data_IF_860133730961
#
_entry.id   IF_860133730961
#
_cell.length_a   1.000
_cell.length_b   1.000
_cell.length_c   1.000
_cell.angle_alpha   90.00
_cell.angle_beta   90.00
_cell.angle_gamma   90.00
#
_symmetry.space_group_name_H-M   'P 1'
#
loop_
_entity.id
_entity.type
_entity.pdbx_description
1 polymer ?
#
# COMPACT_ATOMS: atom_id res chain seq x y z
N UNK A 1 54.55 -6.19 31.31
CA UNK A 1 55.23 -7.59 30.38
C UNK A 1 53.85 -8.63 29.94
N UNK A 2 53.88 -8.51 28.69
CA UNK A 2 53.07 -9.93 27.77
C UNK A 2 51.98 -10.90 28.60
N UNK A 3 50.66 -10.42 28.46
CA UNK A 3 50.31 -10.81 26.56
C UNK A 3 49.46 -12.81 26.56
N UNK A 4 48.73 -12.72 26.79
CA UNK A 4 48.00 -13.97 25.75
C UNK A 4 47.93 -15.18 26.38
N UNK A 5 47.09 -16.13 25.99
CA UNK A 5 45.44 -16.14 25.14
C UNK A 5 45.14 -17.86 25.43
N UNK A 6 44.36 -17.98 25.69
CA UNK A 6 43.17 -19.02 25.05
C UNK A 6 41.58 -19.15 25.47
N UNK A 7 41.09 -18.39 24.34
CA UNK A 7 39.50 -18.43 24.08
C UNK A 7 39.08 -19.77 23.59
N UNK A 8 39.00 -20.85 23.48
CA UNK A 8 38.56 -22.05 23.12
C UNK A 8 36.35 -21.94 23.07
N UNK A 9 35.98 -22.06 21.95
CA UNK A 9 34.54 -22.83 21.70
C UNK A 9 33.54 -23.00 22.78
N UNK A 10 32.53 -21.96 22.53
CA UNK A 10 31.41 -22.45 23.39
C UNK A 10 30.36 -21.78 22.25
N UNK A 11 30.19 -21.78 21.16
CA UNK A 11 28.60 -21.39 20.96
C UNK A 11 28.57 -21.80 19.06
N UNK A 12 28.00 -23.42 19.10
CA UNK A 12 28.05 -23.87 17.27
C UNK A 12 27.36 -24.67 17.59
N UNK A 13 26.18 -24.87 18.92
CA UNK A 13 25.05 -25.92 18.92
C UNK A 13 23.98 -25.81 19.09
N UNK A 14 22.88 -24.65 18.32
CA UNK A 14 21.60 -24.63 18.07
C UNK A 14 21.23 -24.16 16.44
N UNK A 15 20.96 -24.45 15.88
CA UNK A 15 20.80 -24.37 14.75
C UNK A 15 20.33 -25.60 14.16
N UNK A 16 20.11 -26.64 14.46
CA UNK A 16 19.85 -27.48 13.43
C UNK A 16 18.53 -28.41 14.09
N UNK A 17 17.02 -27.98 14.41
CA UNK A 17 15.85 -28.82 14.45
C UNK A 17 14.98 -28.38 13.42
N UNK A 18 14.81 -28.71 12.39
CA UNK A 18 13.94 -28.58 11.02
C UNK A 18 12.67 -28.23 12.31
N UNK A 19 12.53 -27.35 12.14
CA UNK A 19 11.15 -26.73 12.57
C UNK A 19 9.72 -27.00 11.70
N UNK A 20 8.51 -27.43 12.15
CA UNK A 20 7.03 -27.28 10.82
C UNK A 20 7.26 -25.90 10.35
N UNK A 21 6.16 -26.20 9.20
CA UNK A 21 6.21 -24.65 8.66
C UNK A 21 5.43 -23.62 8.77
N UNK A 22 5.02 -23.70 10.51
CA UNK A 22 4.57 -22.71 11.44
C UNK A 22 5.78 -22.38 12.39
N UNK A 23 6.69 -23.23 12.37
CA UNK A 23 8.18 -22.61 12.88
C UNK A 23 8.73 -21.37 12.42
N UNK A 24 8.71 -21.34 10.86
CA UNK A 24 9.21 -20.30 10.42
C UNK A 24 8.25 -18.94 10.67
N UNK A 25 7.33 -19.20 10.97
CA UNK A 25 6.04 -17.97 11.30
C UNK A 25 6.03 -17.32 12.46
N UNK A 26 6.92 -17.83 13.13
CA UNK A 26 6.70 -17.39 15.13
C UNK A 26 7.71 -16.70 15.22
N UNK A 27 7.53 -15.41 15.50
CA UNK A 27 8.18 -14.32 16.41
C UNK A 27 8.67 -14.96 17.96
N UNK A 28 9.91 -14.05 17.78
CA UNK A 28 10.31 -13.95 19.19
C UNK A 28 9.62 -13.84 20.21
N UNK A 29 8.74 -13.44 20.45
CA UNK A 29 7.46 -14.05 21.43
C UNK A 29 5.88 -14.59 20.92
N UNK A 30 6.24 -15.19 20.28
CA UNK A 30 5.33 -16.39 20.49
C UNK A 30 4.37 -15.78 18.91
N UNK A 31 4.26 -14.51 18.34
CA UNK A 31 3.26 -14.04 17.70
C UNK A 31 3.26 -14.46 15.98
N UNK A 32 2.32 -14.58 15.35
CA UNK A 32 2.79 -14.96 14.11
C UNK A 32 2.54 -13.19 13.45
N UNK A 33 3.78 -13.38 12.22
CA UNK A 33 3.74 -12.09 11.43
C UNK A 33 2.28 -11.80 10.99
N UNK A 34 1.46 -12.64 10.45
CA UNK A 34 0.04 -12.66 10.21
C UNK A 34 -1.01 -11.86 11.32
N UNK A 35 -1.05 -12.63 12.62
CA UNK A 35 -1.26 -12.33 13.59
C UNK A 35 -1.04 -11.39 14.33
N UNK A 36 0.25 -10.87 14.51
CA UNK A 36 0.67 -9.36 14.61
C UNK A 36 0.17 -8.03 13.98
N UNK A 37 -0.29 -7.92 12.73
CA UNK A 37 -1.61 -7.64 12.01
C UNK A 37 -2.90 -7.90 12.44
N UNK A 38 -3.17 -9.01 12.03
CA UNK A 38 -4.64 -9.10 12.92
C UNK A 38 -4.95 -8.70 14.51
N UNK A 39 -4.00 -9.02 15.25
CA UNK A 39 -3.90 -8.24 16.68
C UNK A 39 -4.15 -6.75 16.50
N UNK A 40 -3.26 -5.82 15.90
CA UNK A 40 -3.39 -4.71 15.86
C UNK A 40 -4.28 -4.33 14.79
N UNK A 41 -5.05 -4.77 14.17
CA UNK A 41 -6.58 -4.48 13.65
C UNK A 41 -7.77 -5.23 14.34
N UNK A 42 -7.52 -5.86 15.21
CA UNK A 42 -8.67 -5.91 16.46
C UNK A 42 -8.09 -5.07 17.71
N UNK A 43 -7.46 -4.99 18.01
CA UNK A 43 -7.02 -3.80 18.91
C UNK A 43 -7.41 -2.31 18.55
N UNK A 44 -7.49 -2.13 18.16
CA UNK A 44 -8.60 -1.16 17.68
C UNK A 44 -9.99 -0.78 17.68
N UNK A 45 -9.96 -2.01 17.45
CA UNK A 45 -11.99 -2.33 18.11
C UNK A 45 -12.17 -2.76 19.13
N UNK A 46 -11.33 -2.94 20.22
CA UNK A 46 -11.66 -3.06 21.73
C UNK A 46 -11.68 -2.39 22.54
N UNK A 47 -10.90 -0.73 21.87
CA UNK A 47 -10.72 0.33 22.81
C UNK A 47 -11.75 1.45 22.23
N UNK A 48 -12.73 0.93 21.44
CA UNK A 48 -14.26 1.31 21.44
C UNK A 48 -14.79 0.38 22.73
N UNK A 49 -15.75 1.51 23.25
CA UNK A 49 -16.60 0.93 24.56
C UNK A 49 -17.58 0.39 23.76
N UNK A 50 -17.65 -0.22 23.77
CA UNK A 50 -19.16 -0.73 23.20
C UNK A 50 -20.30 -0.55 24.63
N UNK A 51 -20.91 0.85 24.18
CA UNK A 51 -21.36 1.90 24.15
C UNK A 51 -22.93 1.29 23.39
N UNK A 52 -23.97 0.49 23.43
CA UNK A 52 -24.87 0.04 23.42
C UNK A 52 -26.10 1.16 22.97
N UNK A 53 -26.68 1.51 21.87
CA UNK A 53 -27.34 2.73 21.12
C UNK A 53 -28.14 2.38 19.94
N UNK A 54 -28.44 1.35 19.29
CA UNK A 54 -28.89 1.73 18.21
C UNK A 54 -30.30 2.03 18.52
N UNK A 55 -30.39 3.25 18.17
CA UNK A 55 -32.18 4.21 18.49
C UNK A 55 -32.44 3.67 16.62
N UNK A 56 -33.69 3.08 16.53
CA UNK A 56 -34.12 3.27 14.99
C UNK A 56 -34.59 4.64 14.67
N UNK A 57 -34.27 5.67 13.59
CA UNK A 57 -34.93 6.57 13.31
C UNK A 57 -35.98 6.49 12.27
N UNK A 58 -37.10 7.29 12.30
CA UNK A 58 -38.30 7.01 12.11
C UNK A 58 -38.95 7.79 10.86
N UNK A 59 -39.69 6.78 10.07
CA UNK A 59 -39.87 6.32 8.45
C UNK A 59 -41.03 8.10 8.29
N UNK A 60 -40.78 8.92 7.64
CA UNK A 60 -41.51 9.58 6.88
C UNK A 60 -40.75 10.37 5.95
N UNK A 61 -40.74 10.73 4.52
CA UNK A 61 -41.46 11.32 3.63
C UNK A 61 -41.82 11.27 2.88
N UNK A 62 -42.62 11.82 2.16
CA UNK A 62 -43.54 11.75 1.38
C UNK A 62 -43.72 12.47 -0.20
N UNK A 63 -44.06 11.53 -1.07
CA UNK A 63 -44.08 11.97 -2.48
C UNK A 63 -43.50 13.13 -2.95
N UNK A 64 -43.32 13.20 -4.47
CA UNK A 64 -43.08 14.15 -5.71
C UNK A 64 -43.71 13.45 -6.62
N UNK A 65 -44.26 13.62 -7.30
CA UNK A 65 -44.49 12.95 -8.86
C UNK A 65 -44.01 13.35 -10.47
N UNK A 66 -44.13 12.09 -10.95
CA UNK A 66 -43.42 11.74 -12.06
C UNK A 66 -44.10 12.49 -13.27
N UNK A 67 -43.93 13.68 -14.06
CA UNK A 67 -44.30 13.89 -15.42
C UNK A 67 -43.01 14.32 -16.38
N UNK A 68 -43.41 13.57 -17.46
CA UNK A 68 -42.72 14.02 -18.76
C UNK A 68 -42.40 12.69 -19.54
N UNK A 69 -42.65 11.66 -20.20
CA UNK A 69 -41.97 10.86 -21.54
C UNK A 69 -41.02 11.44 -22.60
N UNK A 70 -40.00 11.30 -22.73
CA UNK A 70 -39.65 11.83 -24.31
C UNK A 70 -39.08 10.25 -25.12
N UNK A 71 -39.79 10.29 -26.32
CA UNK A 71 -39.60 9.18 -27.04
C UNK A 71 -38.27 8.68 -27.26
N UNK A 72 -38.02 7.11 -27.11
CA UNK A 72 -37.08 7.05 -27.62
C UNK A 72 -36.97 5.86 -29.04
N UNK A 73 -36.54 5.84 -29.74
CA UNK A 73 -36.80 5.25 -31.19
C UNK A 73 -35.77 5.88 -32.24
N UNK A 74 -34.38 4.57 -32.21
CA UNK A 74 -33.41 4.79 -33.22
C UNK A 74 -32.35 4.93 -32.61
N UNK A 75 -31.51 4.01 -32.32
CA UNK A 75 -30.20 3.78 -32.36
C UNK A 75 -29.66 2.02 -32.53
N UNK A 76 -28.18 2.24 -33.03
CA UNK A 76 -28.30 0.64 -33.66
C UNK A 76 -27.88 -0.26 -32.56
N UNK A 77 -27.92 -1.47 -32.79
CA UNK A 77 -27.71 -2.19 -31.70
C UNK A 77 -26.36 -3.26 -31.89
N UNK A 78 -25.15 -2.32 -31.82
CA UNK A 78 -24.09 -3.14 -31.59
C UNK A 78 -22.99 -2.29 -30.45
N UNK A 79 -23.05 -2.37 -29.69
CA UNK A 79 -21.79 -1.97 -28.47
C UNK A 79 -21.96 -2.71 -26.80
N UNK A 80 -20.73 -3.26 -26.52
CA UNK A 80 -20.85 -4.07 -25.40
C UNK A 80 -20.85 -2.92 -24.28
N UNK A 81 -21.79 -2.16 -23.90
CA UNK A 81 -21.53 -1.50 -22.32
C UNK A 81 -21.95 -1.80 -21.43
N UNK A 82 -20.55 -1.93 -20.45
CA UNK A 82 -20.80 -2.05 -18.99
C UNK A 82 -21.47 -1.55 -18.40
N UNK A 83 -22.56 -2.65 -17.82
CA UNK A 83 -23.44 -1.99 -16.17
C UNK A 83 -24.09 -0.38 -15.89
N UNK A 84 -23.71 0.55 -16.44
CA UNK A 84 -24.65 1.63 -16.43
C UNK A 84 -25.95 1.37 -17.32
N UNK A 85 -27.35 1.29 -16.78
CA UNK A 85 -28.44 1.23 -16.78
C UNK A 85 -28.26 2.72 -18.09
N UNK A 86 -28.41 2.53 -19.82
CA UNK A 86 -27.68 3.52 -20.39
C UNK A 86 -28.50 4.82 -20.81
N UNK A 87 -29.76 4.77 -19.80
CA UNK A 87 -30.45 6.07 -19.69
C UNK A 87 -29.62 7.32 -18.77
N UNK A 88 -29.40 6.52 -17.61
CA UNK A 88 -28.49 7.23 -16.91
C UNK A 88 -27.32 7.64 -17.40
N UNK A 89 -26.59 7.16 -18.48
CA UNK A 89 -25.36 7.73 -19.28
C UNK A 89 -25.40 8.92 -20.01
N UNK A 90 -26.86 8.87 -20.45
CA UNK A 90 -27.62 9.71 -21.20
C UNK A 90 -28.02 11.31 -20.55
N UNK A 91 -28.51 10.25 -19.43
CA UNK A 91 -28.74 11.96 -18.12
C UNK A 91 -27.55 12.73 -18.08
N UNK A 92 -26.60 11.68 -17.78
CA UNK A 92 -25.48 12.44 -16.97
C UNK A 92 -24.56 13.35 -18.38
N UNK A 93 -24.12 12.88 -19.75
CA UNK A 93 -24.40 13.50 -20.49
C UNK A 93 -24.56 14.87 -21.08
N UNK A 94 -26.21 14.81 -20.95
CA UNK A 94 -27.00 15.87 -21.39
C UNK A 94 -27.21 16.74 -19.92
N UNK A 95 -27.08 16.75 -19.19
CA UNK A 95 -27.01 17.25 -18.05
C UNK A 95 -25.23 17.93 -17.90
N UNK A 96 -24.45 17.51 -18.44
CA UNK A 96 -23.24 18.14 -18.04
C UNK A 96 -22.86 18.52 -19.79
N UNK A 97 -23.38 18.56 -20.99
CA UNK A 97 -23.86 19.50 -21.61
C UNK A 97 -24.48 20.88 -21.57
N UNK A 98 -25.43 20.51 -20.83
CA UNK A 98 -26.19 22.18 -20.06
C UNK A 98 -25.18 22.89 -19.18
N UNK A 99 -24.43 22.02 -18.34
CA UNK A 99 -23.37 23.15 -17.45
C UNK A 99 -22.43 23.94 -18.08
N UNK A 100 -21.99 23.20 -19.30
CA UNK A 100 -20.81 23.52 -20.19
C UNK A 100 -21.62 24.77 -20.70
N UNK A 101 -22.80 25.12 -21.33
CA UNK A 101 -23.47 26.09 -21.89
C UNK A 101 -23.92 26.83 -21.18
N UNK A 102 -24.03 26.77 -19.77
CA UNK A 102 -23.98 27.71 -18.37
C UNK A 102 -22.88 28.69 -18.37
N UNK A 103 -22.00 27.45 -18.13
CA UNK A 103 -20.34 28.06 -18.02
C UNK A 103 -20.18 29.35 -18.74
N UNK A 104 -20.51 28.73 -20.42
CA UNK A 104 -20.18 29.68 -21.45
C UNK A 104 -20.86 31.29 -21.08
N UNK A 105 -22.39 30.87 -21.30
CA UNK A 105 -23.29 32.04 -21.35
C UNK A 105 -22.55 33.15 -20.27
N UNK A 106 -21.89 33.05 -19.02
CA UNK A 106 -21.68 33.89 -17.99
C UNK A 106 -19.94 34.45 -18.10
N UNK A 107 -19.23 33.78 -19.08
CA UNK A 107 -18.28 34.15 -19.46
C UNK A 107 -17.07 33.75 -19.09
N UNK A 108 -17.65 32.37 -18.19
CA UNK A 108 -16.24 31.95 -17.82
C UNK A 108 -15.59 30.93 -18.82
N UNK A 109 -14.50 30.99 -18.98
CA UNK A 109 -13.72 30.00 -19.28
C UNK A 109 -13.31 29.50 -18.68
N UNK A 110 -13.30 27.94 -18.85
CA UNK A 110 -12.91 27.15 -18.33
C UNK A 110 -11.57 27.01 -18.15
N UNK A 111 -10.73 27.19 -18.85
CA UNK A 111 -9.31 27.25 -19.39
C UNK A 111 -8.33 27.66 -18.21
N UNK A 112 -7.27 26.38 -17.52
CA UNK A 112 -6.72 26.75 -16.49
C UNK A 112 -7.01 27.48 -14.91
N UNK A 113 -7.98 27.18 -14.74
CA UNK A 113 -8.63 27.31 -13.52
C UNK A 113 -7.75 27.00 -12.43
N UNK A 114 -6.53 25.89 -12.58
CA UNK A 114 -5.54 25.78 -11.72
C UNK A 114 -4.13 25.83 -12.22
N UNK A 115 -3.17 25.69 -11.96
CA UNK A 115 -1.75 25.54 -12.18
C UNK A 115 -1.57 24.45 -11.90
N UNK A 116 -1.47 23.90 -13.25
CA UNK A 116 -0.89 22.26 -13.40
C UNK A 116 -1.43 21.64 -13.47
N UNK A 117 -3.06 21.61 -13.78
CA UNK A 117 -4.36 21.05 -14.45
C UNK A 117 -4.41 21.52 -15.74
N UNK A 118 -3.87 21.17 -16.79
CA UNK A 118 -4.03 21.68 -18.04
C UNK A 118 -5.46 21.32 -18.67
N UNK A 119 -6.40 20.80 -17.96
CA UNK A 119 -7.22 20.34 -18.64
C UNK A 119 -9.14 20.40 -17.54
N UNK A 120 -8.66 20.50 -15.94
CA UNK A 120 -9.52 21.19 -15.05
C UNK A 120 -10.71 20.57 -15.10
N UNK A 121 -11.99 21.66 -14.94
CA UNK A 121 -13.49 20.57 -15.35
C UNK A 121 -13.99 20.58 -16.48
N UNK A 122 -12.77 21.05 -17.50
CA UNK A 122 -13.12 20.97 -18.86
C UNK A 122 -13.11 19.76 -19.08
N UNK A 123 -12.12 18.79 -18.35
CA UNK A 123 -11.69 17.15 -18.33
C UNK A 123 -13.51 16.74 -18.41
N UNK A 124 -13.74 16.98 -17.73
CA UNK A 124 -15.27 16.38 -17.40
C UNK A 124 -16.47 17.02 -18.88
N UNK A 125 -16.19 18.02 -19.21
CA UNK A 125 -17.12 18.71 -20.40
C UNK A 125 -16.68 17.37 -21.74
N UNK A 126 -15.56 17.24 -21.27
CA UNK A 126 -14.61 16.16 -22.79
C UNK A 126 -14.98 14.81 -22.42
N UNK A 127 -15.69 14.39 -21.44
CA UNK A 127 -16.28 12.79 -21.02
C UNK A 127 -17.59 12.47 -22.25
N UNK A 128 -18.20 13.48 -22.58
CA UNK A 128 -19.21 13.59 -23.67
C UNK A 128 -18.52 13.38 -25.19
N UNK A 129 -17.51 13.64 -25.71
CA UNK A 129 -16.82 13.68 -26.82
C UNK A 129 -15.77 12.08 -26.96
N UNK A 130 -16.37 10.99 -27.04
CA UNK A 130 -16.13 9.53 -26.97
C UNK A 130 -15.04 9.25 -27.75
N UNK A 131 -14.50 10.29 -29.10
CA UNK A 131 -13.38 10.06 -30.10
C UNK A 131 -12.24 10.91 -29.75
N UNK A 132 -12.68 11.62 -29.37
CA UNK A 132 -11.17 12.57 -29.01
C UNK A 132 -10.02 12.48 -28.69
N UNK A 133 -9.98 11.98 -27.37
CA UNK A 133 -9.09 12.01 -26.41
C UNK A 133 -8.00 10.83 -25.99
N UNK A 134 -6.81 10.60 -26.05
CA UNK A 134 -5.94 9.26 -25.62
C UNK A 134 -7.00 8.69 -24.36
N UNK A 135 -7.81 8.04 -24.48
CA UNK A 135 -8.43 7.43 -23.53
C UNK A 135 -7.65 6.69 -22.32
N UNK A 136 -6.38 6.47 -22.84
CA UNK A 136 -5.48 6.07 -21.37
C UNK A 136 -5.62 6.83 -19.77
N UNK A 137 -5.74 8.61 -20.04
CA UNK A 137 -6.47 9.37 -19.24
C UNK A 137 -5.03 9.36 -17.79
N UNK A 138 -4.60 8.71 -18.07
CA UNK A 138 -3.26 8.29 -17.15
C UNK A 138 -1.76 9.51 -17.47
N UNK A 139 -1.72 9.96 -17.02
CA UNK A 139 -0.27 10.67 -17.08
C UNK A 139 0.95 9.35 -16.32
N UNK A 140 1.82 8.96 -16.79
CA UNK A 140 2.61 8.80 -16.64
C UNK A 140 3.59 9.92 -15.90
N UNK A 141 3.33 10.19 -14.89
CA UNK A 141 3.69 11.88 -14.43
C UNK A 141 5.22 11.46 -14.61
N UNK A 142 6.18 12.44 -15.74
CA UNK A 142 7.42 12.42 -16.02
C UNK A 142 8.29 12.51 -14.30
N UNK A 143 9.11 11.76 -14.13
CA UNK A 143 10.02 11.97 -12.61
C UNK A 143 10.18 13.65 -12.82
N UNK A 144 9.55 14.40 -11.57
CA UNK A 144 9.44 15.63 -11.57
C UNK A 144 10.64 15.82 -11.61
N UNK A 145 10.68 17.81 -12.01
CA UNK A 145 12.09 18.46 -11.90
C UNK A 145 13.17 18.09 -10.05
N UNK A 146 13.38 17.51 -10.14
CA UNK A 146 14.33 17.29 -8.73
C UNK A 146 14.32 18.49 -8.32
N UNK A 147 14.19 19.48 -7.47
CA UNK A 147 14.38 20.34 -6.49
C UNK A 147 15.15 19.48 -5.44
N UNK A 148 16.53 20.57 -5.31
CA UNK A 148 17.05 19.89 -4.14
C UNK A 148 16.30 20.98 -2.73
N UNK A 149 16.16 20.19 -1.85
CA UNK A 149 16.00 20.43 -0.60
C UNK A 149 16.13 21.80 0.33
N UNK A 150 15.42 22.90 0.44
CA UNK A 150 15.84 23.86 0.95
C UNK A 150 16.70 23.37 2.09
N UNK A 151 17.92 24.71 2.53
CA UNK A 151 18.42 24.59 3.83
C UNK A 151 17.87 24.16 5.15
N UNK A 152 16.54 25.11 5.40
CA UNK A 152 16.04 24.94 6.07
C UNK A 152 15.46 23.67 6.71
N UNK A 153 15.02 22.94 5.75
CA UNK A 153 13.86 21.52 5.77
C UNK A 153 15.31 20.60 5.77
N UNK A 154 16.76 20.83 5.60
CA UNK A 154 17.69 19.59 5.48
C UNK A 154 17.92 20.10 6.84
N UNK A 155 18.41 21.45 7.82
CA UNK A 155 18.49 21.48 9.15
C UNK A 155 17.72 20.60 10.25
N UNK A 156 16.44 21.00 9.20
CA UNK A 156 15.17 20.16 10.30
C UNK A 156 15.15 18.64 10.23
N UNK A 157 16.06 18.10 9.16
CA UNK A 157 16.06 16.30 9.10
C UNK A 157 17.14 15.92 9.97
N UNK A 158 17.80 17.30 9.99
CA UNK A 158 19.61 16.85 10.55
C UNK A 158 18.84 16.99 12.19
N UNK A 159 18.19 17.73 12.66
CA UNK A 159 17.45 18.09 13.74
C UNK A 159 16.95 16.92 14.67
N UNK A 160 15.91 16.18 13.64
CA UNK A 160 14.98 14.81 13.55
C UNK A 160 15.99 13.81 13.99
N UNK A 161 17.81 13.81 13.03
CA UNK A 161 18.31 13.00 13.26
C UNK A 161 17.97 11.32 12.14
N UNK A 162 17.46 12.05 11.31
CA UNK A 162 17.07 11.08 10.21
C UNK A 162 18.15 10.79 9.29
N UNK A 163 19.38 11.35 9.70
CA UNK A 163 20.33 11.18 8.87
C UNK A 163 21.50 9.94 9.67
N UNK A 164 20.97 9.91 11.05
CA UNK A 164 21.80 9.31 12.01
C UNK A 164 21.08 7.84 12.12
N UNK A 165 21.95 6.55 11.79
CA UNK A 165 21.40 5.58 11.52
C UNK A 165 22.18 4.93 12.91
N UNK A 166 21.41 4.06 13.55
CA UNK A 166 21.85 2.22 14.09
C UNK A 166 23.27 2.05 14.09
N UNK A 167 23.97 1.35 14.95
CA UNK A 167 25.13 0.60 14.67
C UNK A 167 24.92 -0.45 13.82
N UNK A 168 26.23 -0.75 13.24
CA UNK A 168 25.94 -2.07 11.73
C UNK A 168 25.54 -2.97 12.48
N UNK A 169 25.73 -4.13 13.69
CA UNK A 169 25.18 -4.95 14.54
C UNK A 169 23.36 -4.61 14.86
N UNK A 170 23.09 -3.63 14.79
CA UNK A 170 21.16 -3.19 14.86
C UNK A 170 20.53 -3.55 13.66
N UNK A 171 21.33 -2.62 12.77
CA UNK A 171 20.74 -2.39 11.40
C UNK A 171 20.79 -3.73 10.75
N UNK A 172 22.34 -4.36 11.01
CA UNK A 172 21.96 -6.07 10.33
C UNK A 172 20.45 -6.74 10.87
N UNK A 173 20.85 -6.49 12.24
CA UNK A 173 19.19 -7.27 12.69
C UNK A 173 17.83 -6.71 12.63
N UNK A 174 18.08 -5.53 11.88
CA UNK A 174 16.72 -5.20 11.16
C UNK A 174 16.31 -5.36 9.65
N UNK A 175 17.41 -5.54 8.95
CA UNK A 175 17.07 -6.06 7.72
C UNK A 175 16.89 -7.38 7.78
N UNK A 176 18.24 -8.36 8.77
CA UNK A 176 17.44 -9.48 8.64
C UNK A 176 16.16 -10.34 9.13
N UNK A 177 15.57 -9.10 9.93
CA UNK A 177 13.95 -9.08 10.90
C UNK A 177 13.14 -8.97 9.46
N UNK A 178 13.62 -8.15 8.52
CA UNK A 178 12.26 -7.70 7.72
C UNK A 178 12.28 -8.72 6.46
N UNK A 179 13.83 -9.16 6.19
CA UNK A 179 13.42 -10.07 5.06
C UNK A 179 13.24 -11.52 5.20
N UNK A 180 12.85 -11.90 6.81
CA UNK A 180 12.54 -13.04 7.25
C UNK A 180 11.20 -12.64 7.36
N UNK A 181 10.59 -12.12 7.69
CA UNK A 181 9.22 -12.04 8.70
C UNK A 181 7.96 -11.00 8.01
N UNK A 182 8.65 -10.23 7.03
CA UNK A 182 7.85 -9.21 6.48
C UNK A 182 7.76 -9.23 5.05
N UNK A 183 9.23 -9.61 4.09
CA UNK A 183 9.00 -9.74 2.69
C UNK A 183 8.44 -10.89 2.16
N UNK A 184 8.32 -12.05 2.56
CA UNK A 184 7.55 -13.26 2.46
C UNK A 184 6.03 -12.92 2.42
N UNK A 185 5.17 -11.63 3.42
CA UNK A 185 4.34 -11.39 2.79
C UNK A 185 3.50 -10.10 2.61
N UNK A 186 4.99 -9.55 2.47
CA UNK A 186 4.93 -7.94 1.78
C UNK A 186 6.12 -7.89 1.00
N UNK A 187 5.80 -8.85 -0.42
CA UNK A 187 6.90 -8.54 -1.13
C UNK A 187 7.32 -7.09 -2.15
N UNK A 188 7.66 -6.38 -1.42
CA UNK A 188 7.82 -4.81 -2.03
C UNK A 188 9.37 -4.03 -2.30
N UNK A 189 10.18 -4.89 -1.83
CA UNK A 189 11.69 -4.65 -2.09
C UNK A 189 12.25 -5.88 -2.91
N UNK A 190 13.06 -5.23 -3.92
CA UNK A 190 14.10 -6.04 -5.02
C UNK A 190 14.70 -6.70 -3.74
N UNK A 191 14.98 -7.76 -3.31
CA UNK A 191 15.97 -8.52 -2.59
C UNK A 191 17.40 -8.17 -3.36
N UNK A 192 17.60 -8.49 -4.30
CA UNK A 192 18.89 -8.28 -5.14
C UNK A 192 19.77 -7.44 -5.11
N UNK A 193 19.09 -6.21 -5.25
CA UNK A 193 19.34 -4.48 -5.39
C UNK A 193 19.50 -4.30 -4.20
N UNK A 194 18.25 -4.34 -3.34
CA UNK A 194 18.77 -4.26 -1.96
C UNK A 194 19.95 -4.53 -1.07
N UNK A 195 19.62 -6.28 -0.71
CA UNK A 195 20.92 -6.49 -0.40
C UNK A 195 22.55 -6.13 -0.88
N UNK A 196 22.65 -6.03 -2.02
CA UNK A 196 24.13 -5.64 -3.05
C UNK A 196 24.48 -3.84 -2.27
N UNK A 197 23.50 -3.38 -2.59
CA UNK A 197 23.52 -2.13 -1.75
C UNK A 197 23.75 -2.38 0.05
N UNK A 198 23.34 -2.77 0.51
CA UNK A 198 23.46 -3.01 2.12
C UNK A 198 24.91 -3.37 2.27
N UNK A 199 25.39 -4.83 2.24
CA UNK A 199 26.48 -5.38 2.11
C UNK A 199 27.74 -4.55 1.08
N UNK A 200 27.42 -4.08 0.63
CA UNK A 200 28.79 -3.26 0.04
C UNK A 200 29.29 -1.94 0.92
N UNK A 201 28.30 -1.72 1.49
CA UNK A 201 28.77 -0.59 2.51
C UNK A 201 28.10 0.99 1.56
N UNK A 202 27.32 0.65 0.52
CA UNK A 202 26.93 1.98 -0.18
C UNK A 202 25.45 1.98 0.16
N UNK A 203 24.99 2.24 2.15
CA UNK A 203 24.29 2.14 2.62
C UNK A 203 23.61 3.68 2.35
N UNK A 204 24.49 5.11 1.88
CA UNK A 204 24.32 6.04 1.54
C UNK A 204 23.51 5.99 -0.20
N UNK A 205 23.78 5.26 -0.88
CA UNK A 205 22.69 4.81 -2.26
C UNK A 205 21.09 3.72 -1.72
N UNK A 206 20.97 3.75 -0.56
CA UNK A 206 19.68 3.27 -0.19
C UNK A 206 18.78 4.10 0.13
N UNK A 207 17.79 4.85 0.00
CA UNK A 207 17.16 5.63 0.20
C UNK A 207 17.12 5.92 1.69
N UNK A 208 17.23 7.11 2.58
CA UNK A 208 16.70 6.83 4.49
C UNK A 208 15.60 6.70 4.36
N UNK A 209 14.95 7.22 3.29
CA UNK A 209 13.08 7.05 3.94
C UNK A 209 12.48 5.27 4.07
N UNK A 210 13.14 4.88 3.23
CA UNK A 210 12.92 3.45 2.79
C UNK A 210 13.81 2.62 4.06
N UNK A 211 15.01 3.24 4.34
CA UNK A 211 15.51 2.31 5.31
C UNK A 211 14.42 2.63 6.66
N UNK A 212 14.61 3.61 7.20
CA UNK A 212 13.29 3.79 8.36
C UNK A 212 12.35 2.83 8.35
N UNK A 213 11.73 3.20 6.99
CA UNK A 213 10.33 2.50 7.17
C UNK A 213 10.26 1.16 7.48
N UNK A 214 11.78 0.70 6.47
CA UNK A 214 11.77 -1.11 6.73
C UNK A 214 12.21 -1.52 8.31
N UNK A 215 12.74 -0.64 8.78
CA UNK A 215 13.46 -0.89 10.21
C UNK A 215 11.98 -0.55 10.79
N UNK A 216 11.49 0.37 10.61
CA UNK A 216 9.92 0.38 11.28
C UNK A 216 8.95 -0.63 11.25
N UNK A 217 8.76 -1.46 10.28
CA UNK A 217 8.70 -3.18 9.94
C UNK A 217 8.73 -3.69 10.87
N UNK A 218 10.48 -4.15 10.95
CA UNK A 218 11.12 -5.23 11.17
C UNK A 218 11.36 -5.07 12.75
N UNK A 219 11.01 -3.73 13.37
CA UNK A 219 11.38 -3.87 14.74
C UNK A 219 9.80 -4.53 16.00
N UNK A 220 9.23 -4.86 14.94
CA UNK A 220 7.72 -5.83 15.60
C UNK A 220 8.41 -6.99 16.11
N UNK A 221 9.46 -6.88 15.32
CA UNK A 221 10.28 -8.61 15.15
C UNK A 221 11.85 -9.13 16.19
N UNK A 222 11.65 -7.84 16.44
CA UNK A 222 13.51 -7.79 17.12
C UNK A 222 13.41 -8.16 18.50
N UNK A 223 14.37 -9.00 19.26
CA UNK A 223 14.51 -9.25 20.39
C UNK A 223 14.86 -8.26 21.61
N UNK A 224 14.12 -8.24 22.41
CA UNK A 224 14.88 -7.22 23.40
C UNK A 224 16.21 -6.71 23.60
N UNK A 225 17.35 -7.83 23.72
CA UNK A 225 18.33 -7.53 23.55
C UNK A 225 18.90 -6.54 22.73
N UNK A 226 18.58 -6.69 21.19
CA UNK A 226 18.66 -5.69 20.24
C UNK A 226 18.41 -4.47 20.46
N UNK A 227 17.07 -4.19 20.84
CA UNK A 227 16.50 -3.03 21.05
C UNK A 227 16.70 -2.24 22.39
N UNK A 228 17.78 -2.85 23.36
CA UNK A 228 18.58 -1.87 24.52
C UNK A 228 19.69 -1.92 24.48
N UNK A 229 20.72 -2.56 23.21
CA UNK A 229 22.01 -2.38 22.36
C UNK A 229 21.53 -1.55 21.70
N UNK A 230 20.24 -0.98 20.73
CA UNK A 230 20.10 0.47 20.38
C UNK A 230 19.75 1.51 21.44
N UNK A 231 19.65 1.35 22.38
CA UNK A 231 20.05 2.65 23.54
C UNK A 231 18.60 2.70 23.54
N UNK A 232 17.40 2.01 23.42
CA UNK A 232 15.96 2.17 23.73
C UNK A 232 14.98 0.94 24.67
N UNK A 233 14.53 1.75 26.07
CA UNK A 233 14.22 1.10 27.17
C UNK A 233 13.10 0.20 26.19
N UNK A 234 12.03 0.31 25.49
CA UNK A 234 11.37 -0.61 25.04
C UNK A 234 11.23 -0.86 23.90
N UNK A 235 10.70 -1.70 23.10
CA UNK A 235 10.07 -1.46 21.36
C UNK A 235 9.89 -0.73 21.23
N UNK A 236 8.39 -0.50 22.42
CA UNK A 236 7.68 0.77 21.76
C UNK A 236 8.24 1.90 21.58
N UNK A 237 8.94 2.49 22.09
CA UNK A 237 10.37 3.92 22.32
C UNK A 237 10.94 3.54 20.75
N UNK A 238 11.61 2.54 20.98
CA UNK A 238 12.83 2.51 19.47
C UNK A 238 11.70 2.81 18.16
N UNK A 239 10.19 2.07 18.31
CA UNK A 239 9.69 2.18 16.85
C UNK A 239 8.68 3.59 16.73
N UNK A 240 8.65 4.08 17.88
CA UNK A 240 8.18 5.53 18.18
C UNK A 240 9.43 6.34 17.56
N UNK A 241 10.57 6.13 17.84
CA UNK A 241 11.54 7.17 17.28
C UNK A 241 12.07 6.78 15.95
N UNK A 242 11.67 5.73 15.38
CA UNK A 242 11.88 5.40 13.55
C UNK A 242 10.81 6.07 13.10
N UNK A 243 9.89 6.21 13.54
CA UNK A 243 8.41 6.47 12.88
C UNK A 243 8.39 7.78 12.53
N UNK A 244 9.26 8.99 13.32
CA UNK A 244 9.55 10.35 14.00
C UNK A 244 10.15 10.49 12.61
N UNK A 245 11.31 9.46 12.55
CA UNK A 245 12.37 9.84 11.58
C UNK A 245 11.89 9.29 10.29
N UNK A 246 11.23 8.88 9.74
CA UNK A 246 10.75 8.08 8.67
C UNK A 246 9.64 9.21 8.02
N UNK A 247 8.46 9.64 9.21
CA UNK A 247 7.79 10.49 8.42
C UNK A 247 8.34 12.18 8.49
N UNK A 248 9.67 12.41 9.30
CA UNK A 248 10.39 13.88 9.10
C UNK A 248 10.65 13.59 7.53
N UNK A 249 11.17 12.79 7.10
CA UNK A 249 11.63 12.64 5.61
C UNK A 249 10.27 12.86 4.48
N UNK A 250 9.18 11.96 4.77
CA UNK A 250 7.90 12.26 3.92
C UNK A 250 7.48 13.41 3.73
N UNK A 251 7.25 14.08 5.34
CA UNK A 251 6.66 15.44 5.42
C UNK A 251 7.51 16.83 4.44
N UNK A 252 8.88 16.17 4.32
CA UNK A 252 9.99 17.02 3.75
C UNK A 252 9.90 16.51 2.20
N UNK A 253 9.19 15.89 2.07
CA UNK A 253 9.49 15.02 0.23
C UNK A 253 10.59 14.39 -0.10
N UNK A 254 11.58 14.27 0.69
CA UNK A 254 12.70 14.19 0.82
C UNK A 254 12.80 12.92 -0.47
N UNK A 255 12.17 11.76 -0.42
CA UNK A 255 12.43 10.40 -1.16
C UNK A 255 11.76 11.40 -2.83
N UNK A 256 12.69 11.18 -3.73
CA UNK A 256 12.34 11.75 -5.34
C UNK A 256 11.74 10.25 -5.92
N UNK A 257 12.48 9.44 -5.69
CA UNK A 257 12.26 8.42 -6.80
C UNK A 257 10.85 7.69 -6.17
N UNK A 258 9.89 7.57 -6.94
CA UNK A 258 8.65 7.39 -7.07
C UNK A 258 8.37 5.55 -6.15
N UNK A 259 8.89 5.12 -6.58
CA UNK A 259 8.40 3.50 -6.44
C UNK A 259 9.10 3.75 -5.20
N UNK A 260 10.43 4.02 -4.75
CA UNK A 260 10.86 3.95 -3.30
C UNK A 260 9.62 5.18 -1.98
N UNK A 261 9.03 6.16 -2.88
CA UNK A 261 8.54 6.71 -1.93
C UNK A 261 6.64 5.68 -1.54
N UNK A 262 6.60 4.95 -2.74
CA UNK A 262 5.67 4.36 -2.06
C UNK A 262 5.68 2.97 -1.26
N UNK A 263 6.55 2.27 -1.59
CA UNK A 263 7.46 1.61 -0.60
C UNK A 263 7.54 1.67 1.13
N UNK A 264 8.06 3.27 1.11
CA UNK A 264 8.39 3.78 2.27
C UNK A 264 6.93 4.01 2.89
N UNK A 265 6.28 4.30 2.00
CA UNK A 265 4.91 4.88 2.52
C UNK A 265 4.36 3.71 2.85
N UNK A 266 3.82 2.62 2.47
CA UNK A 266 3.60 1.48 3.05
C UNK A 266 4.04 0.53 3.91
N UNK A 267 5.16 0.73 3.80
CA UNK A 267 6.11 0.36 5.31
C UNK A 267 5.95 1.32 6.59
N UNK A 268 5.41 2.10 6.32
CA UNK A 268 4.73 3.05 7.04
C UNK A 268 3.77 2.82 7.78
N UNK A 269 2.79 1.69 7.12
CA UNK A 269 1.58 1.43 7.60
C UNK A 269 1.90 0.63 8.76
N UNK A 270 2.77 -0.08 8.89
CA UNK A 270 3.33 -0.81 10.28
C UNK A 270 3.02 -0.22 11.43
N UNK A 271 3.27 0.98 11.56
CA UNK A 271 3.20 1.71 12.71
C UNK A 271 1.91 1.91 13.34
N UNK A 272 1.56 1.33 14.75
CA UNK A 272 0.80 1.37 15.31
C UNK A 272 1.40 1.61 16.73
N UNK A 273 1.12 3.19 17.13
CA UNK A 273 1.68 3.58 18.58
C UNK A 273 1.18 3.28 19.57
N UNK A 274 -0.32 4.26 19.21
CA UNK A 274 -1.50 4.34 20.36
C UNK A 274 -2.85 4.68 19.93
N UNK A 275 -3.43 4.63 20.55
CA UNK A 275 -5.32 4.86 19.86
C UNK A 275 -5.40 6.65 19.58
N UNK A 276 -4.46 7.32 19.86
CA UNK A 276 -4.18 8.68 20.04
C UNK A 276 -3.46 9.02 18.64
N UNK A 277 -2.96 8.16 17.93
CA UNK A 277 -2.26 8.96 17.00
C UNK A 277 -3.17 8.94 15.99
N UNK A 278 -3.34 10.75 14.92
CA UNK A 278 -4.45 10.92 13.95
C UNK A 278 -4.40 9.84 12.59
N UNK A 279 -2.65 9.62 12.68
CA UNK A 279 -2.53 8.75 11.71
C UNK A 279 -2.06 7.48 11.63
N UNK A 280 -2.92 6.52 11.61
CA UNK A 280 -2.52 5.02 11.81
C UNK A 280 -2.63 4.14 10.67
N UNK A 281 -2.60 2.85 10.68
CA UNK A 281 -1.85 2.23 9.46
C UNK A 281 -3.12 2.15 7.99
N UNK A 282 -4.55 2.36 8.86
CA UNK A 282 -5.21 2.49 7.50
C UNK A 282 -4.69 4.36 6.87
N UNK A 283 -4.33 5.65 7.42
CA UNK A 283 -4.39 6.23 6.88
C UNK A 283 -2.69 6.20 5.77
N UNK A 284 -1.67 5.77 5.93
CA UNK A 284 -0.59 5.28 5.37
C UNK A 284 -0.90 4.73 3.90
N UNK A 285 -1.93 3.37 4.56
CA UNK A 285 -2.40 2.26 3.48
C UNK A 285 -3.32 3.56 2.16
N UNK A 286 -3.94 4.54 2.57
CA UNK A 286 -4.33 5.74 1.86
C UNK A 286 -3.81 6.42 1.04
N UNK A 287 -2.90 6.74 1.48
CA UNK A 287 -1.58 7.38 0.58
C UNK A 287 -1.18 6.65 -0.22
N UNK A 288 -0.23 5.20 0.06
CA UNK A 288 0.21 4.60 -0.68
C UNK A 288 -0.92 3.98 -2.22
N UNK A 289 -2.13 3.92 -1.80
CA UNK A 289 -3.10 3.90 -3.11
C UNK A 289 -3.15 5.08 -4.35
N UNK A 290 -3.46 6.07 -3.04
CA UNK A 290 -3.38 7.12 -4.47
C UNK A 290 -2.23 7.17 -4.90
N UNK A 291 -0.62 7.51 -3.85
CA UNK A 291 0.61 7.58 -4.93
C UNK A 291 0.69 6.03 -5.83
N UNK A 292 0.18 4.80 -6.16
CA UNK A 292 0.11 3.81 -6.46
C UNK A 292 -0.66 4.33 -8.09
N UNK A 293 -2.05 4.66 -7.53
CA UNK A 293 -2.84 4.95 -8.52
C UNK A 293 -2.34 6.01 -9.34
N UNK A 294 -2.19 7.08 -8.89
CA UNK A 294 -0.98 7.95 -9.50
C UNK A 294 0.23 7.88 -10.48
N UNK A 295 0.52 6.50 -10.18
CA UNK A 295 1.57 5.78 -10.55
C UNK A 295 1.18 4.99 -11.95
N UNK A 296 -0.02 4.54 -12.02
CA UNK A 296 -0.39 3.60 -12.94
C UNK A 296 -0.25 2.33 -12.28
N UNK A 297 0.38 2.14 -11.26
CA UNK A 297 0.50 0.29 -10.72
C UNK A 297 -0.89 -0.40 -10.69
N UNK A 298 -2.51 0.26 -10.43
CA UNK A 298 -3.46 -0.57 -11.11
C UNK A 298 -3.35 -0.65 -12.29
N UNK A 299 -2.68 -0.42 -13.13
CA UNK A 299 -3.24 -0.67 -14.48
C UNK A 299 -2.42 -1.43 -15.63
N UNK A 300 -2.63 -2.22 -16.18
CA UNK A 300 -1.41 -3.23 -17.21
C UNK A 300 -0.92 -1.94 -18.60
N UNK A 301 0.34 -1.88 -18.31
CA UNK A 301 0.56 -1.05 -19.36
C UNK A 301 0.99 -1.48 -21.06
N UNK A 302 -0.15 -1.46 -21.04
CA UNK A 302 -0.82 -2.44 -22.91
C UNK A 302 0.09 -1.41 -23.73
N UNK A 303 0.30 -0.28 -23.84
CA UNK A 303 1.55 0.46 -25.18
C UNK A 303 2.60 0.91 -24.71
N UNK A 304 3.00 0.91 -23.16
CA UNK A 304 4.55 1.25 -22.63
C UNK A 304 5.18 0.12 -21.95
N UNK A 305 4.88 -1.14 -21.88
CA UNK A 305 5.15 -2.74 -21.44
C UNK A 305 6.00 -2.57 -22.31
N UNK A 306 6.37 -2.34 -23.65
CA UNK A 306 7.84 -2.38 -24.10
C UNK A 306 9.00 -1.61 -23.53
N UNK A 307 8.90 -0.65 -23.17
CA UNK A 307 9.88 0.28 -22.53
C UNK A 307 10.09 0.10 -20.93
N UNK A 308 9.37 -0.61 -20.15
CA UNK A 308 9.79 -0.64 -19.32
C UNK A 308 10.21 -2.32 -19.00
N UNK A 309 11.27 -2.47 -17.91
CA UNK A 309 11.86 -3.39 -17.90
C UNK A 309 11.07 -4.83 -17.20
N UNK A 310 11.23 -5.91 -17.58
CA UNK A 310 10.33 -6.93 -16.79
C UNK A 310 10.84 -7.42 -14.98
N UNK A 311 11.63 -6.79 -14.87
CA UNK A 311 11.68 -7.01 -13.45
C UNK A 311 11.39 -5.77 -12.90
N UNK A 312 10.92 -4.93 -13.19
CA UNK A 312 10.38 -3.31 -12.79
C UNK A 312 8.99 -3.64 -12.39
N UNK A 313 8.09 -4.65 -13.87
CA UNK A 313 6.80 -5.01 -13.62
C UNK A 313 6.42 -5.90 -12.89
N UNK A 314 6.83 -6.85 -12.37
CA UNK A 314 7.21 -7.89 -11.68
C UNK A 314 7.06 -6.90 -10.05
N UNK A 315 7.55 -6.25 -9.82
CA UNK A 315 8.01 -5.58 -8.73
C UNK A 315 6.91 -4.48 -8.59
N UNK A 316 6.46 -3.54 -9.59
CA UNK A 316 5.39 -3.01 -9.42
C UNK A 316 3.96 -3.88 -9.23
N UNK A 317 4.04 -4.99 -10.20
CA UNK A 317 2.63 -5.59 -9.57
C UNK A 317 2.35 -6.15 -8.07
N UNK A 318 4.11 -6.13 -7.53
CA UNK A 318 3.88 -6.75 -6.71
C UNK A 318 3.44 -5.94 -5.49
N UNK A 319 3.81 -4.72 -5.77
CA UNK A 319 3.83 -3.50 -4.88
C UNK A 319 1.97 -3.13 -5.10
N UNK A 320 1.61 -3.26 -6.44
CA UNK A 320 -0.15 -2.89 -6.50
C UNK A 320 -0.60 -4.13 -5.70
N UNK A 321 -0.59 -5.37 -6.25
CA UNK A 321 -1.71 -6.29 -4.95
C UNK A 321 -0.73 -6.34 -3.37
N UNK A 322 0.28 -5.89 -2.96
CA UNK A 322 0.43 -5.76 -1.65
C UNK A 322 -0.68 -4.79 -1.13
N UNK A 323 -1.17 -3.25 -2.00
CA UNK A 323 -2.12 -2.15 -1.09
C UNK A 323 -3.25 -3.33 -1.46
N UNK A 324 -3.80 -3.76 -2.31
CA UNK A 324 -5.16 -4.77 -2.25
C UNK A 324 -5.33 -5.17 -1.27
N UNK A 325 -4.14 -6.27 -0.45
CA UNK A 325 -4.44 -7.29 0.15
C UNK A 325 -4.53 -5.78 1.23
N UNK A 326 -3.08 -4.92 1.97
CA UNK A 326 -3.58 -4.50 3.29
C UNK A 326 -4.71 -3.44 2.79
N UNK A 327 -5.37 -2.95 1.73
CA UNK A 327 -6.70 -2.07 2.09
C UNK A 327 -7.95 -3.01 2.33
N UNK A 328 -8.10 -4.43 1.97
CA UNK A 328 -8.85 -5.48 2.33
C UNK A 328 -8.28 -5.59 3.36
N UNK A 329 -7.33 -6.29 4.22
CA UNK A 329 -7.21 -6.84 5.47
C UNK A 329 -7.55 -5.79 6.72
N UNK A 330 -7.34 -4.55 6.15
CA UNK A 330 -7.85 -3.43 7.63
C UNK A 330 -8.47 -2.56 7.34
N UNK A 331 -9.27 -2.97 6.34
CA UNK A 331 -10.97 -2.77 6.30
C UNK A 331 -12.14 -3.54 6.92
N UNK A 332 -11.30 -4.92 6.86
CA UNK A 332 -11.92 -6.28 7.75
C UNK A 332 -11.81 -5.72 9.29
N UNK A 333 -10.79 -5.75 9.85
CA UNK A 333 -10.57 -5.48 10.72
C UNK A 333 -11.06 -4.32 11.38
N UNK A 334 -10.97 -3.03 10.61
CA UNK A 334 -11.77 -1.73 11.31
C UNK A 334 -13.15 -1.50 10.83
N UNK A 335 -13.65 -2.51 10.13
CA UNK A 335 -15.17 -2.29 9.78
C UNK A 335 -14.89 -0.86 9.20
N UNK A 336 -14.21 -0.71 8.38
CA UNK A 336 -13.73 0.35 7.28
C UNK A 336 -14.18 -0.23 5.62
N UNK A 337 -14.77 1.02 4.74
CA UNK A 337 -15.04 0.13 3.38
C UNK A 337 -13.32 0.47 2.43
N UNK A 338 -13.24 -0.56 1.65
CA UNK A 338 -12.15 -1.08 1.16
C UNK A 338 -12.46 0.23 -0.05
N UNK A 339 -11.11 0.82 -0.26
CA UNK A 339 -10.87 2.09 -1.33
C UNK A 339 -10.72 1.62 -2.43
N UNK A 340 -9.67 0.60 -2.37
CA UNK A 340 -9.44 0.19 -3.94
C UNK A 340 -11.03 -0.53 -4.61
N UNK A 341 -11.36 -0.27 -5.72
CA UNK A 341 -12.45 -0.68 -6.30
C UNK A 341 -11.97 -1.66 -7.79
N UNK A 342 -11.85 -3.37 -7.30
CA UNK A 342 -11.19 -4.26 -8.31
C UNK A 342 -11.30 -4.14 -9.76
N UNK A 343 -12.40 -3.64 -9.97
CA UNK A 343 -13.22 -2.86 -11.54
C UNK A 343 -12.68 -2.03 -12.29
N UNK A 344 -11.99 -1.17 -11.69
CA UNK A 344 -10.78 -0.24 -12.17
C UNK A 344 -9.97 -0.72 -12.25
N UNK A 345 -9.20 -1.85 -12.34
CA UNK A 345 -7.47 -2.30 -12.28
C UNK A 345 -7.80 -3.46 -12.85
N UNK A 346 -7.11 -3.58 -13.87
CA UNK A 346 -6.42 -4.63 -15.12
C UNK A 346 -5.04 -5.24 -14.44
N UNK A 347 -3.93 -4.84 -13.78
CA UNK A 347 -3.10 -5.46 -13.28
C UNK A 347 -3.40 -6.60 -13.28
N UNK A 348 -2.55 -7.59 -14.31
CA UNK A 348 -2.32 -9.19 -13.82
C UNK A 348 -2.33 -9.58 -12.93
N UNK A 349 -2.90 -10.71 -11.99
CA UNK A 349 -2.52 -11.65 -10.82
C UNK A 349 -1.01 -11.76 -10.50
N UNK A 350 -0.09 -11.62 -9.32
CA UNK A 350 1.29 -11.83 -9.17
C UNK A 350 1.14 -14.07 -9.22
N UNK A 351 2.44 -14.14 -9.77
CA UNK A 351 2.60 -15.28 -9.38
C UNK A 351 3.56 -15.70 -8.89
N UNK A 352 3.85 -16.97 -8.00
CA UNK A 352 5.20 -17.08 -6.73
C UNK A 352 6.57 -16.71 -7.91
N UNK A 353 6.49 -16.87 -9.03
CA UNK A 353 8.16 -16.50 -9.63
C UNK A 353 7.89 -15.06 -9.89
N UNK A 354 7.44 -14.34 -9.93
CA UNK A 354 7.43 -12.91 -9.52
C UNK A 354 7.81 -12.51 -8.33
N UNK A 355 7.70 -13.20 -6.89
CA UNK A 355 8.29 -13.23 -5.97
C UNK A 355 9.87 -13.59 -5.89
N UNK A 356 10.42 -14.89 -6.65
CA UNK A 356 11.20 -15.82 -6.80
C UNK A 356 12.10 -14.40 -7.61
N UNK A 357 11.77 -14.18 -8.34
CA UNK A 357 12.17 -13.42 -9.17
C UNK A 357 13.02 -12.37 -8.42
N UNK A 358 12.68 -11.57 -7.25
CA UNK A 358 13.33 -10.69 -6.71
C UNK A 358 14.34 -10.73 -6.59
N UNK A 359 15.11 -12.68 -6.28
CA UNK A 359 15.87 -13.08 -5.58
C UNK A 359 17.18 -13.22 -6.45
N UNK A 360 16.92 -13.55 -7.36
CA UNK A 360 17.97 -13.66 -8.89
C UNK A 360 18.72 -13.56 -8.37
N UNK A 361 20.04 -13.73 -8.63
CA UNK A 361 21.57 -13.06 -8.35
C UNK A 361 22.26 -12.83 -7.25
N UNK A 362 20.73 -13.33 -6.25
CA UNK A 362 21.61 -12.85 -4.72
C UNK A 362 22.23 -14.62 -4.29
N UNK A 363 23.69 -13.44 -3.66
CA UNK A 363 24.77 -15.08 -3.66
C UNK A 363 24.38 -15.46 -2.53
N UNK A 364 24.36 -17.43 -2.72
CA UNK A 364 23.91 -18.42 -1.70
C UNK A 364 24.36 -17.64 0.02
N UNK A 365 25.52 -17.44 -0.35
CA UNK A 365 25.56 -16.53 1.78
C UNK A 365 25.05 -15.43 2.19
N UNK A 366 24.74 -14.35 1.42
CA UNK A 366 23.14 -13.84 1.32
C UNK A 366 22.04 -14.66 1.51
N UNK A 367 21.31 -15.10 1.18
CA UNK A 367 20.11 -15.76 1.15
C UNK A 367 20.50 -16.60 1.91
N UNK A 368 21.71 -17.62 2.48
CA UNK A 368 21.40 -18.17 3.90
C UNK A 368 21.23 -17.02 5.15
N UNK A 369 22.61 -16.19 4.83
CA UNK A 369 21.85 -14.80 6.14
C UNK A 369 20.46 -14.19 6.28
N UNK A 370 19.92 -13.83 5.27
CA UNK A 370 18.98 -13.03 5.38
C UNK A 370 17.48 -13.53 4.51
N UNK A 371 17.53 -14.45 4.31
CA UNK A 371 16.03 -14.77 3.52
C UNK A 371 15.62 -16.34 4.22
N UNK A 372 14.22 -17.09 3.95
CA UNK A 372 14.22 -17.82 4.94
C UNK A 372 14.47 -18.97 4.17
N UNK A 373 14.62 -19.92 4.64
CA UNK A 373 14.78 -21.31 3.67
C UNK A 373 13.47 -22.13 2.67
N UNK A 374 12.54 -22.07 3.44
CA UNK A 374 11.44 -22.04 2.82
C UNK A 374 10.62 -20.77 1.91
N UNK A 375 11.43 -20.29 1.33
CA UNK A 375 11.15 -18.92 0.01
C UNK A 375 10.45 -19.23 -1.19
N UNK A 376 10.11 -20.20 -1.67
CA UNK A 376 9.50 -21.02 -2.58
C UNK A 376 7.61 -21.28 -2.23
N UNK A 377 7.65 -21.60 -0.51
CA UNK A 377 6.79 -22.31 -0.27
C UNK A 377 5.74 -21.07 0.30
N UNK A 378 6.72 -19.99 0.77
CA UNK A 378 6.17 -18.75 1.45
C UNK A 378 5.48 -17.37 -0.02
N UNK A 379 6.21 -18.01 -1.09
CA UNK A 379 5.84 -17.32 -2.80
C UNK A 379 4.46 -17.70 -2.82
N UNK A 380 4.44 -18.64 -2.57
CA UNK A 380 2.52 -19.25 -3.05
C UNK A 380 2.14 -19.13 -2.12
N UNK A 381 2.15 -18.98 -0.45
CA UNK A 381 1.00 -18.41 0.69
C UNK A 381 0.94 -17.17 -0.08
N UNK A 382 1.84 -16.19 -0.27
CA UNK A 382 1.71 -14.72 -0.89
C UNK A 382 0.43 -14.72 -2.07
N UNK A 383 0.52 -15.47 -2.92
CA UNK A 383 -0.44 -15.65 -3.94
C UNK A 383 -1.62 -16.19 -3.14
N UNK A 384 -1.79 -16.98 -2.56
CA UNK A 384 -2.88 -17.35 -2.11
C UNK A 384 -3.80 -16.41 -0.87
N UNK A 385 -2.90 -15.41 -0.42
CA UNK A 385 -3.24 -14.46 0.53
C UNK A 385 -4.00 -13.42 -0.27
N UNK A 386 -3.52 -13.15 -1.63
CA UNK A 386 -3.88 -12.34 -2.79
C UNK A 386 -5.24 -12.39 -2.76
N UNK A 387 -5.07 -14.38 -3.98
CA UNK A 387 -6.72 -14.51 -3.51
C UNK A 387 -7.76 -14.35 -2.56
N UNK A 388 -7.38 -14.80 -1.32
CA UNK A 388 -8.06 -14.19 -0.50
C UNK A 388 -8.65 -12.81 -0.02
N UNK A 389 -7.51 -11.95 0.03
CA UNK A 389 -8.07 -10.49 -0.11
C UNK A 389 -9.01 -10.19 -0.79
N UNK A 390 -8.92 -10.95 -2.39
CA UNK A 390 -9.93 -10.77 -3.53
C UNK A 390 -11.08 -10.85 -3.29
N UNK A 391 -11.61 -12.04 -2.15
CA UNK A 391 -13.15 -12.83 -1.87
C UNK A 391 -13.25 -11.99 -1.04
N UNK A 392 -12.76 -11.42 -0.09
CA UNK A 392 -13.13 -10.80 0.72
C UNK A 392 -13.08 -9.54 0.68
N UNK A 393 -12.78 -8.73 -0.46
CA UNK A 393 -13.17 -7.61 -1.12
C UNK A 393 -14.70 -7.82 -1.43
N UNK A 394 -15.02 -8.72 -2.52
CA UNK A 394 -16.32 -8.77 -3.25
C UNK A 394 -17.04 -9.10 -2.10
N UNK A 395 -16.88 -9.90 -0.96
CA UNK A 395 -17.76 -9.98 0.43
C UNK A 395 -18.25 -8.33 1.10
N UNK A 396 -16.94 -7.51 1.08
CA UNK A 396 -17.20 -6.33 1.77
C UNK A 396 -18.00 -5.64 0.98
N UNK A 397 -17.72 -5.64 0.10
CA UNK A 397 -18.76 -4.60 -1.12
C UNK A 397 -20.01 -5.09 -1.54
N UNK A 398 -20.32 -6.43 -1.38
CA UNK A 398 -21.83 -7.03 -1.31
C UNK A 398 -22.30 -7.15 0.22
N UNK A 399 -22.02 -7.39 1.04
CA UNK A 399 -22.80 -7.68 2.46
C UNK A 399 -22.64 -6.10 3.36
N UNK A 400 -21.52 -5.75 3.37
CA UNK A 400 -20.88 -4.21 3.95
C UNK A 400 -21.21 -2.98 3.87
N UNK A 401 -22.07 -2.70 2.61
CA UNK A 401 -22.36 -1.78 2.12
C UNK A 401 -23.72 -1.05 2.97
N UNK A 402 -23.78 0.33 3.22
CA UNK A 402 -24.53 1.02 4.06
C UNK A 402 -26.09 0.83 3.45
N UNK A 403 -25.89 0.52 2.38
CA UNK A 403 -27.60 0.40 1.41
C UNK A 403 -27.38 -1.35 1.15
N UNK A 404 -27.64 -2.14 2.16
CA UNK A 404 -28.27 -3.67 1.77
C UNK A 404 -29.88 -3.52 1.10
N UNK A 405 -29.32 -4.29 -0.52
CA UNK A 405 -30.50 -4.39 -0.99
C UNK A 405 -30.48 -6.30 -0.48
N UNK A 406 -31.22 -6.36 0.88
CA UNK A 406 -32.05 -7.55 1.56
C UNK A 406 -32.43 -8.12 -0.04
N UNK A 407 -31.42 -9.79 -0.25
CA UNK A 407 -32.17 -10.40 -1.17
C UNK A 407 -33.79 -10.17 -0.39
N UNK A 408 -34.84 -10.01 -1.13
CA UNK A 408 -36.23 -10.44 -1.06
C UNK A 408 -36.04 -11.93 -0.71
N UNK A 409 -36.43 -12.53 0.22
CA UNK A 409 -36.63 -13.96 0.91
C UNK A 409 -37.51 -14.84 -0.54
N UNK A 410 -37.48 -15.51 -1.56
CA UNK A 410 -38.17 -16.50 -2.25
C UNK A 410 -39.43 -16.12 -0.71
N UNK A 411 -40.68 -16.09 -1.10
CA UNK A 411 -41.96 -16.45 -0.79
C UNK A 411 -41.95 -17.47 -0.29
N UNK A 412 -41.85 -18.66 0.38
CA UNK A 412 -41.98 -20.09 0.03
C UNK A 412 -43.66 -20.57 -0.30
N UNK A 413 -43.84 -20.98 -1.55
CA UNK A 413 -44.77 -21.93 -1.58
C UNK A 413 -45.09 -22.39 -2.76
#
# INVERSE_FOLDING_TARGET
MTKNASLEFASHKRINSIGKPGDLLRGPDGTYAIASEAVAACSERSNASCSSNYRPFPSHFSHFEEDDALNTDSLPADTPMYGMRTRSYFSLVASLKKTRAMLRRIGIDIHNSTIGDPTGVCAIANICEPEGADKSGHFLLPNGIVASLDPEDQEYLRRKGAFVFPEARVRDSLVRAYFHYVHPFFPIIDVQDFLHKHESATLDRVSAHLLWSMYLAACNFLVEDVVRAAGYATRKEMKRSIYRKAKALYDMQHEKDRTTLIQAVLLMGFYSSDTEDKTGPWHWIGVAIGLSQTAGLHRNPHSTASRIPQHRQRLWRLIWWSCVHQDVWFSVGMGRPVRINLDDCDTQLPVAADLDALAIGVPDTLREKYLPAGMPDLSKLFVELINLAIIQSNILSTHYRARQIRPKKRAGS
#
